data_IF_259670971832
#
_entry.id   IF_259670971832
#
_cell.length_a   1.000
_cell.length_b   1.000
_cell.length_c   1.000
_cell.angle_alpha   90.00
_cell.angle_beta   90.00
_cell.angle_gamma   90.00
#
_symmetry.space_group_name_H-M   'P 1'
#
loop_
_entity.id
_entity.type
_entity.pdbx_description
1 polymer ?
#
# COMPACT_ATOMS: atom_id res chain seq x y z
N UNK A 1 25.58 -25.55 18.46
CA UNK A 1 25.93 -26.28 17.31
C UNK A 1 25.10 -25.27 15.94
N UNK A 2 25.65 -24.47 15.83
CA UNK A 2 24.85 -23.50 14.65
C UNK A 2 25.84 -22.63 13.78
N UNK A 3 26.46 -22.04 14.48
CA UNK A 3 27.35 -21.05 14.75
C UNK A 3 28.27 -20.41 13.24
N UNK A 4 28.16 -21.93 12.49
CA UNK A 4 28.85 -21.39 10.81
C UNK A 4 27.83 -22.06 9.49
N UNK A 5 26.63 -21.88 9.78
CA UNK A 5 25.46 -22.48 8.81
C UNK A 5 25.29 -21.06 8.18
N UNK A 6 25.86 -21.29 6.56
CA UNK A 6 25.70 -19.93 5.70
C UNK A 6 24.53 -20.14 5.40
N UNK A 7 23.55 -19.17 5.89
CA UNK A 7 22.12 -18.62 5.60
C UNK A 7 21.71 -17.11 4.69
N UNK A 8 21.37 -17.44 3.68
CA UNK A 8 21.29 -16.52 2.71
C UNK A 8 19.80 -16.43 2.34
N UNK A 9 19.28 -15.05 2.61
CA UNK A 9 17.29 -14.62 2.27
C UNK A 9 17.39 -14.81 0.91
N UNK A 10 16.64 -15.69 0.65
CA UNK A 10 15.85 -15.59 -0.98
C UNK A 10 14.84 -14.72 -1.02
N UNK A 11 14.35 -13.76 -1.49
CA UNK A 11 13.03 -12.86 -1.39
C UNK A 11 12.27 -13.79 -2.53
N UNK A 12 11.24 -14.02 -2.09
CA UNK A 12 9.97 -14.30 -3.19
C UNK A 12 10.21 -13.67 -4.53
N UNK A 13 10.03 -14.52 -5.57
CA UNK A 13 9.51 -13.43 -7.06
C UNK A 13 8.44 -13.74 -7.61
N UNK A 14 7.88 -12.71 -8.43
CA UNK A 14 6.73 -12.23 -9.03
C UNK A 14 6.77 -12.11 -10.32
N UNK A 15 6.43 -12.77 -11.43
CA UNK A 15 6.44 -12.47 -13.18
C UNK A 15 5.20 -10.96 -13.07
N UNK A 16 5.97 -9.85 -13.33
CA UNK A 16 4.83 -9.21 -14.05
C UNK A 16 5.79 -9.03 -15.77
N UNK A 17 4.46 -9.48 -16.48
CA UNK A 17 4.61 -9.11 -18.13
C UNK A 17 4.63 -7.29 -18.72
N UNK A 18 3.68 -6.76 -17.04
CA UNK A 18 3.87 -5.67 -17.69
C UNK A 18 4.15 -4.38 -16.80
N UNK A 19 5.28 -3.48 -17.04
CA UNK A 19 5.20 -2.60 -16.02
C UNK A 19 4.65 -1.27 -16.87
N UNK A 20 4.62 0.22 -15.79
CA UNK A 20 4.40 1.24 -15.96
C UNK A 20 5.43 1.85 -17.00
N UNK A 21 5.10 2.52 -17.91
CA UNK A 21 6.35 2.91 -18.50
C UNK A 21 6.70 4.23 -17.86
N UNK A 22 7.80 4.37 -17.41
CA UNK A 22 8.75 5.30 -16.85
C UNK A 22 8.96 6.57 -17.85
N UNK A 23 7.76 7.24 -17.64
CA UNK A 23 8.32 8.72 -18.71
C UNK A 23 9.12 9.65 -17.23
N UNK A 24 10.44 9.31 -17.34
CA UNK A 24 11.54 10.30 -17.32
C UNK A 24 11.05 11.48 -18.22
N UNK A 25 10.36 12.27 -17.60
CA UNK A 25 10.55 13.55 -18.25
C UNK A 25 9.05 14.70 -17.93
N UNK A 26 9.71 15.61 -17.73
CA UNK A 26 9.03 16.94 -17.74
C UNK A 26 7.94 17.45 -16.57
N UNK A 27 8.36 18.45 -15.77
CA UNK A 27 7.51 19.27 -15.47
C UNK A 27 6.95 20.33 -16.35
N UNK A 28 5.57 19.97 -16.39
CA UNK A 28 4.56 20.25 -17.47
C UNK A 28 3.10 20.08 -16.78
N UNK A 29 2.34 21.93 -16.72
CA UNK A 29 1.54 21.99 -15.67
C UNK A 29 0.13 21.63 -16.29
N UNK A 30 -0.94 21.38 -14.88
CA UNK A 30 -2.05 21.56 -15.09
C UNK A 30 -3.41 20.04 -15.41
N UNK A 31 -3.10 19.33 -14.61
CA UNK A 31 -4.20 18.44 -14.67
C UNK A 31 -3.88 17.88 -12.90
N UNK A 32 -5.31 18.45 -12.41
CA UNK A 32 -5.22 18.02 -10.77
C UNK A 32 -5.61 16.53 -10.71
N UNK A 33 -5.06 15.64 -11.20
CA UNK A 33 -5.80 14.24 -11.04
C UNK A 33 -4.72 13.97 -9.64
N UNK A 34 -5.94 13.30 -8.84
CA UNK A 34 -6.18 12.61 -7.85
C UNK A 34 -5.43 11.58 -7.40
N UNK A 35 -4.90 11.48 -6.38
CA UNK A 35 -3.53 10.49 -6.41
C UNK A 35 -4.43 9.37 -5.64
N UNK A 36 -3.92 8.06 -6.61
CA UNK A 36 -4.69 6.94 -6.20
C UNK A 36 -3.66 6.17 -5.05
N UNK A 37 -4.52 5.54 -3.94
CA UNK A 37 -3.61 4.61 -2.70
C UNK A 37 -4.18 3.52 -3.30
N UNK A 38 -3.49 2.75 -2.64
CA UNK A 38 -4.49 0.71 -3.20
C UNK A 38 -3.45 0.40 -1.83
N UNK A 39 -5.10 -0.35 -1.19
CA UNK A 39 -4.26 -1.28 -0.55
C UNK A 39 -5.05 -2.42 -0.97
N UNK A 40 -4.38 -3.71 -1.02
CA UNK A 40 -4.70 -5.51 -1.50
C UNK A 40 -4.53 -5.99 0.26
N UNK A 41 -5.48 -6.80 0.40
CA UNK A 41 -5.16 -7.91 1.38
C UNK A 41 -6.35 -8.45 2.29
N UNK A 42 -6.33 -9.08 3.36
CA UNK A 42 -7.42 -9.43 3.69
C UNK A 42 -7.67 -8.55 5.02
N UNK A 43 -9.30 -8.16 5.02
CA UNK A 43 -9.78 -7.13 6.12
C UNK A 43 -10.18 -7.65 7.74
N UNK A 44 -8.87 -7.99 7.94
CA UNK A 44 -8.22 -8.37 9.56
C UNK A 44 -7.58 -7.48 10.48
N UNK A 45 -7.86 -7.14 11.81
CA UNK A 45 -7.24 -6.40 12.46
C UNK A 45 -5.63 -6.30 12.66
N UNK A 46 -5.26 -7.84 12.05
CA UNK A 46 -4.18 -7.75 11.93
C UNK A 46 -3.34 -6.84 10.64
N UNK A 47 -3.77 -6.60 9.42
CA UNK A 47 -3.75 -5.80 8.18
C UNK A 47 -3.74 -4.49 8.75
N UNK A 48 -4.23 -4.03 9.51
CA UNK A 48 -4.05 -2.24 9.83
C UNK A 48 -4.98 -1.69 9.35
N UNK A 49 -5.85 -1.95 8.19
CA UNK A 49 -6.56 -1.51 7.50
C UNK A 49 -7.21 0.52 7.81
N UNK A 50 -7.72 0.08 9.24
CA UNK A 50 -8.50 0.60 9.79
C UNK A 50 -7.29 2.49 9.91
N UNK A 51 -5.99 1.58 10.05
CA UNK A 51 -4.83 2.83 11.10
C UNK A 51 -5.16 3.54 9.21
N UNK A 52 -5.01 3.02 7.88
CA UNK A 52 -4.98 3.58 6.86
C UNK A 52 -6.10 4.57 6.51
N UNK A 53 -7.51 3.74 7.07
CA UNK A 53 -8.87 4.63 7.03
C UNK A 53 -8.72 5.87 8.22
N UNK A 54 -7.82 6.06 8.89
CA UNK A 54 -7.70 7.24 10.29
C UNK A 54 -6.56 7.99 10.00
N UNK A 55 -6.06 7.64 9.06
CA UNK A 55 -4.72 8.44 8.21
C UNK A 55 -5.08 9.27 7.25
N UNK A 56 -6.28 8.63 6.14
CA UNK A 56 -6.60 9.81 5.51
C UNK A 56 -7.79 10.33 5.58
N UNK A 57 -8.39 10.23 6.69
CA UNK A 57 -9.97 10.53 7.69
C UNK A 57 -10.00 12.88 7.11
N UNK A 58 -8.67 13.08 7.29
CA UNK A 58 -8.35 14.50 6.74
C UNK A 58 -8.41 15.12 5.62
N UNK A 59 -8.09 14.40 4.75
CA UNK A 59 -7.78 14.66 3.36
C UNK A 59 -8.87 14.52 2.91
N UNK A 60 -8.78 15.93 1.68
CA UNK A 60 -9.34 16.51 0.89
C UNK A 60 -10.40 15.22 -0.25
N UNK A 61 -11.22 15.01 -0.76
CA UNK A 61 -11.50 14.05 -1.84
C UNK A 61 -10.89 14.37 -3.38
N UNK A 62 -10.87 15.94 -3.49
CA UNK A 62 -10.05 16.31 -4.43
C UNK A 62 -8.40 16.06 -4.60
N UNK A 63 -7.95 16.11 -3.91
CA UNK A 63 -6.12 15.56 -3.44
C UNK A 63 -5.66 13.81 -3.63
N UNK A 64 -6.66 12.47 -3.15
CA UNK A 64 -6.69 11.20 -2.88
C UNK A 64 -7.87 10.50 -3.31
N UNK A 65 -7.96 9.26 -3.75
CA UNK A 65 -8.42 8.41 -4.00
C UNK A 65 -8.28 7.14 -3.32
N UNK A 66 -8.88 6.04 -2.02
CA UNK A 66 -7.84 5.07 -1.51
C UNK A 66 -8.97 4.02 -1.57
N UNK A 67 -8.50 2.84 -2.39
CA UNK A 67 -9.03 1.63 -2.75
C UNK A 67 -8.90 0.92 -1.81
N UNK A 68 -9.65 0.39 -1.19
CA UNK A 68 -9.71 -1.02 -0.41
C UNK A 68 -9.87 -2.39 -0.97
N UNK A 69 -9.01 -3.22 -1.07
CA UNK A 69 -9.71 -4.81 -2.17
C UNK A 69 -9.22 -5.74 -1.45
N UNK A 70 -10.38 -6.35 -0.77
CA UNK A 70 -9.96 -7.50 -0.37
C UNK A 70 -11.30 -7.93 0.54
N UNK A 71 -11.44 -9.02 1.51
CA UNK A 71 -12.33 -9.67 2.11
C UNK A 71 -11.74 -10.29 3.63
N UNK A 72 -12.81 -9.48 4.61
CA UNK A 72 -12.50 -10.17 5.84
C UNK A 72 -13.37 -9.90 7.05
N UNK A 73 -13.11 -10.05 8.04
CA UNK A 73 -14.12 -9.74 9.23
C UNK A 73 -14.42 -8.29 9.36
N UNK A 74 -13.27 -7.21 9.30
CA UNK A 74 -13.35 -6.06 9.77
C UNK A 74 -14.48 -5.32 8.76
N UNK A 75 -14.82 -5.68 8.02
CA UNK A 75 -15.40 -5.42 6.61
C UNK A 75 -16.02 -4.06 7.12
N UNK A 76 -17.70 -4.54 7.32
CA UNK A 76 -18.76 -3.60 8.25
C UNK A 76 -18.10 -2.62 9.14
N UNK A 77 -16.80 -2.81 10.11
CA UNK A 77 -16.44 -1.79 11.04
C UNK A 77 -15.52 -0.89 9.84
N UNK A 78 -14.43 -0.90 8.95
CA UNK A 78 -13.78 -0.10 7.93
C UNK A 78 -15.06 0.46 7.15
N UNK A 79 -15.66 -0.10 6.32
CA UNK A 79 -17.52 0.71 5.72
C UNK A 79 -18.10 1.83 6.91
N UNK A 80 -18.05 1.29 8.23
CA UNK A 80 -18.71 2.32 8.94
C UNK A 80 -17.69 3.40 9.37
N UNK A 81 -16.38 3.53 9.56
CA UNK A 81 -15.55 4.20 9.63
C UNK A 81 -15.44 5.49 8.19
N UNK A 82 -15.46 4.89 7.14
CA UNK A 82 -15.43 5.36 5.78
C UNK A 82 -16.60 6.11 5.20
N UNK A 83 -17.45 6.05 6.25
CA UNK A 83 -19.38 6.32 5.72
C UNK A 83 -19.49 7.92 5.25
N UNK A 84 -18.65 8.87 6.09
CA UNK A 84 -18.74 10.06 6.09
C UNK A 84 -17.50 10.50 5.00
N UNK A 85 -16.99 9.62 4.68
CA UNK A 85 -15.20 9.65 3.69
C UNK A 85 -15.62 9.13 2.36
N UNK A 86 -15.68 10.67 1.63
CA UNK A 86 -16.02 10.19 0.05
C UNK A 86 -14.57 9.59 -0.60
N UNK A 87 -13.63 9.72 -0.31
CA UNK A 87 -12.35 9.29 -0.99
C UNK A 87 -12.34 7.92 -0.80
N UNK A 88 -12.66 7.19 0.11
CA UNK A 88 -12.68 5.81 0.20
C UNK A 88 -13.56 5.23 -0.56
N UNK A 89 -13.15 3.94 -1.21
CA UNK A 89 -13.75 2.72 -1.72
C UNK A 89 -13.09 1.21 -1.46
N UNK A 90 -14.31 0.40 -0.84
CA UNK A 90 -13.93 -0.65 -0.27
C UNK A 90 -14.75 -1.79 -1.53
N UNK A 91 -14.31 -2.05 -2.13
CA UNK A 91 -14.42 -3.00 -2.94
C UNK A 91 -14.85 -4.54 -2.68
N UNK A 92 -13.98 -5.13 -1.73
CA UNK A 92 -14.17 -6.75 -1.90
C UNK A 92 -13.29 -7.12 -2.40
N UNK A 93 -13.74 -8.70 -3.15
CA UNK A 93 -12.87 -9.37 -3.67
C UNK A 93 -12.68 -8.99 -5.58
N UNK A 94 -11.77 -8.35 -5.56
CA UNK A 94 -11.23 -8.16 -7.33
C UNK A 94 -10.68 -9.28 -7.96
N UNK A 95 -11.20 -9.62 -9.29
CA UNK A 95 -10.74 -10.41 -10.15
C UNK A 95 -9.59 -10.28 -10.80
N UNK A 96 -8.53 -10.98 -11.17
CA UNK A 96 -6.82 -10.60 -11.30
C UNK A 96 -6.78 -9.70 -12.34
N UNK A 97 -7.73 -9.62 -13.54
CA UNK A 97 -7.36 -8.76 -14.12
C UNK A 97 -7.62 -7.19 -13.95
N UNK A 98 -8.48 -7.22 -13.21
CA UNK A 98 -9.04 -6.06 -12.85
C UNK A 98 -8.28 -5.33 -11.62
N UNK A 99 -7.44 -6.12 -10.88
CA UNK A 99 -6.37 -6.21 -9.78
C UNK A 99 -5.13 -5.51 -10.56
N UNK A 100 -4.70 -6.52 -11.59
CA UNK A 100 -3.66 -5.53 -12.28
C UNK A 100 -3.66 -4.39 -13.05
N UNK A 101 -5.24 -3.97 -13.38
CA UNK A 101 -5.39 -2.31 -13.54
C UNK A 101 -5.34 -1.59 -12.78
N UNK A 102 -5.91 -2.09 -11.33
CA UNK A 102 -5.31 -1.09 -10.40
C UNK A 102 -3.85 -0.85 -9.60
N UNK A 103 -3.33 -1.91 -10.00
CA UNK A 103 -1.76 -1.96 -9.87
C UNK A 103 -1.57 -0.66 -10.43
N UNK A 104 -1.56 -0.77 -12.18
CA UNK A 104 -1.04 -0.43 -13.11
C UNK A 104 -2.03 1.04 -12.98
N UNK A 105 -3.17 1.70 -12.29
CA UNK A 105 -3.64 2.95 -11.99
C UNK A 105 -2.99 3.79 -10.86
N UNK A 106 -2.95 2.99 -9.90
CA UNK A 106 -2.48 2.86 -8.48
C UNK A 106 -1.27 3.92 -8.40
N UNK A 107 -0.78 4.92 -7.85
CA UNK A 107 0.33 5.70 -7.17
C UNK A 107 1.24 5.34 -6.65
N UNK A 108 0.55 4.93 -5.23
CA UNK A 108 0.86 4.29 -4.49
C UNK A 108 0.20 3.14 -3.69
N UNK A 109 0.97 2.26 -3.27
CA UNK A 109 0.34 0.87 -2.33
C UNK A 109 0.99 1.26 -0.38
N UNK A 110 -0.50 0.63 0.20
CA UNK A 110 -0.42 0.76 1.67
C UNK A 110 -0.13 -0.46 2.36
N UNK A 111 0.87 -0.76 2.71
CA UNK A 111 0.37 -1.86 3.82
C UNK A 111 0.81 -1.94 5.35
N UNK A 112 -0.36 -1.94 6.09
CA UNK A 112 -0.18 -0.83 7.55
C UNK A 112 -0.25 -2.14 8.51
N UNK A 113 0.46 -2.89 8.05
CA UNK A 113 0.37 -4.21 8.82
C UNK A 113 0.61 -4.04 10.51
N UNK A 114 -0.38 -4.46 11.50
CA UNK A 114 0.45 -4.69 12.50
C UNK A 114 0.69 -5.41 13.28
N UNK A 115 0.93 -7.05 12.25
CA UNK A 115 1.53 -7.98 12.90
C UNK A 115 2.31 -8.53 11.96
N UNK A 116 3.22 -9.21 12.43
CA UNK A 116 5.19 -9.47 12.01
C UNK A 116 4.39 -10.13 10.47
N UNK A 117 4.60 -10.05 9.53
CA UNK A 117 3.98 -10.55 8.24
C UNK A 117 5.85 -10.89 7.80
N UNK A 118 5.93 -11.96 7.10
CA UNK A 118 7.44 -12.58 6.88
C UNK A 118 7.61 -11.73 5.44
N UNK A 119 6.94 -11.77 4.39
CA UNK A 119 7.28 -11.48 3.25
C UNK A 119 6.14 -11.46 2.42
N UNK A 120 5.33 -9.65 2.38
CA UNK A 120 4.28 -9.73 2.12
C UNK A 120 4.67 -9.70 0.66
N UNK A 121 3.13 -10.42 -0.36
CA UNK A 121 3.54 -10.59 -1.53
C UNK A 121 2.94 -9.24 -2.03
N UNK A 122 1.83 -8.60 -1.81
CA UNK A 122 1.64 -7.06 -2.07
C UNK A 122 2.99 -6.36 -2.53
N UNK A 123 3.40 -6.10 -1.66
CA UNK A 123 4.82 -5.53 -1.84
C UNK A 123 5.67 -5.72 -3.30
N UNK A 124 5.43 -6.97 -3.42
CA UNK A 124 6.33 -7.80 -4.98
C UNK A 124 5.65 -7.24 -5.97
N UNK A 125 4.44 -7.45 -5.68
CA UNK A 125 3.05 -7.49 -7.32
C UNK A 125 3.13 -5.74 -7.13
N UNK A 126 3.30 -4.31 -5.99
CA UNK A 126 3.73 -3.44 -6.37
C UNK A 126 4.40 -3.07 -6.91
N UNK A 127 5.72 -3.18 -6.57
CA UNK A 127 7.01 -2.76 -7.14
C UNK A 127 7.22 -3.42 -8.69
N UNK A 128 6.28 -4.59 -9.09
CA UNK A 128 6.62 -5.52 -9.96
C UNK A 128 5.60 -4.33 -11.08
N UNK A 129 4.34 -3.73 -10.46
CA UNK A 129 4.00 -2.19 -11.72
C UNK A 129 4.57 -1.50 -11.78
N UNK A 130 5.98 -1.09 -10.53
CA UNK A 130 6.73 0.30 -10.41
C UNK A 130 5.52 1.05 -9.55
N UNK A 131 4.88 1.02 -8.64
CA UNK A 131 4.25 1.74 -7.83
C UNK A 131 4.54 1.82 -6.45
N UNK A 132 5.54 2.45 -5.77
CA UNK A 132 5.75 2.59 -4.66
C UNK A 132 5.08 1.68 -3.68
N UNK A 133 5.59 1.54 -2.55
CA UNK A 133 5.36 1.35 -0.83
C UNK A 133 5.40 1.92 0.06
N UNK A 134 4.53 2.59 0.97
CA UNK A 134 4.24 2.68 2.64
C UNK A 134 3.91 1.63 3.22
N UNK A 135 4.67 1.41 4.25
CA UNK A 135 5.01 -0.06 5.08
C UNK A 135 5.14 -0.06 5.85
N UNK A 136 4.31 -0.56 7.37
CA UNK A 136 4.52 -0.38 8.61
C UNK A 136 5.80 -1.10 8.87
N UNK A 137 6.70 -0.63 9.57
CA UNK A 137 7.93 -1.04 10.53
C UNK A 137 8.09 -1.95 11.01
N UNK A 138 7.28 -3.15 10.79
CA UNK A 138 7.11 -4.39 10.98
C UNK A 138 7.64 -5.99 10.77
N UNK A 139 8.19 -6.91 11.13
CA UNK A 139 8.20 -8.08 10.12
C UNK A 139 9.10 -7.90 9.20
N UNK A 140 9.09 -8.38 7.96
CA UNK A 140 9.76 -8.81 6.80
C UNK A 140 9.63 -7.26 5.71
N UNK A 141 8.64 -6.67 6.23
CA UNK A 141 8.14 -5.18 5.34
C UNK A 141 9.44 -4.08 5.10
N UNK A 142 10.21 -4.12 6.41
CA UNK A 142 11.15 -3.11 6.22
C UNK A 142 12.44 -3.13 5.64
N UNK A 143 12.66 -5.05 5.28
CA UNK A 143 13.42 -5.47 4.43
C UNK A 143 13.22 -5.38 2.55
N UNK A 144 11.78 -5.15 2.83
CA UNK A 144 11.46 -4.96 1.64
C UNK A 144 11.32 -3.61 0.48
N UNK A 145 11.59 -2.44 1.02
CA UNK A 145 11.11 -1.06 1.51
C UNK A 145 12.28 -0.32 1.40
N UNK A 146 12.86 0.15 0.64
CA UNK A 146 14.34 1.22 0.65
C UNK A 146 13.71 2.58 1.14
N UNK A 147 13.81 3.41 2.26
CA UNK A 147 13.26 3.87 3.12
C UNK A 147 13.63 5.17 1.89
N UNK A 148 12.95 6.49 1.50
CA UNK A 148 13.14 7.54 0.54
C UNK A 148 13.23 6.98 -0.74
N UNK A 149 13.49 5.65 -0.92
CA UNK A 149 13.67 5.23 -2.64
C UNK A 149 13.09 4.49 -3.52
N UNK A 150 12.30 3.14 -2.66
CA UNK A 150 10.89 2.35 -3.06
C UNK A 150 9.69 2.80 -2.34
N UNK A 151 10.21 3.15 -1.72
CA UNK A 151 8.95 4.24 -0.69
C UNK A 151 9.13 4.70 0.55
N UNK A 152 8.03 4.57 1.66
CA UNK A 152 8.02 4.67 3.12
C UNK A 152 8.50 3.77 4.38
N UNK A 153 8.46 4.00 4.87
CA UNK A 153 8.39 3.23 6.77
C UNK A 153 7.65 4.11 7.62
N UNK A 154 6.72 3.47 8.32
CA UNK A 154 6.05 4.42 9.29
C UNK A 154 6.05 2.90 10.34
N UNK A 155 6.01 3.70 11.73
CA UNK A 155 5.33 3.07 13.02
C UNK A 155 4.66 1.98 12.85
N UNK A 156 4.25 0.78 13.16
CA UNK A 156 2.85 0.13 13.23
C UNK A 156 1.82 0.89 14.26
N UNK A 157 0.61 1.08 14.40
CA UNK A 157 -0.21 1.62 14.51
C UNK A 157 0.02 3.21 14.86
N UNK A 158 0.33 3.83 13.95
CA UNK A 158 0.81 5.23 14.17
C UNK A 158 0.21 5.72 12.56
N UNK A 159 -1.50 6.18 12.46
CA UNK A 159 -1.95 7.09 11.56
C UNK A 159 -1.50 8.09 11.38
N UNK A 160 -0.68 8.87 12.19
CA UNK A 160 -0.44 10.50 11.81
C UNK A 160 1.38 10.43 10.88
N UNK A 161 2.05 9.02 11.37
CA UNK A 161 3.11 9.04 10.40
C UNK A 161 2.88 8.41 9.01
N UNK A 162 1.71 7.20 9.09
CA UNK A 162 1.25 6.91 7.57
C UNK A 162 0.74 8.22 7.06
N UNK A 163 -0.26 9.68 7.64
CA UNK A 163 -0.19 10.67 6.90
C UNK A 163 1.04 11.68 6.60
N UNK A 164 1.72 11.85 7.13
CA UNK A 164 3.23 12.36 6.67
C UNK A 164 3.80 11.52 5.46
N UNK A 165 3.42 10.38 5.56
CA UNK A 165 4.54 9.02 4.63
C UNK A 165 3.59 9.86 3.12
N UNK A 166 2.16 9.42 3.15
CA UNK A 166 1.30 10.04 2.24
C UNK A 166 1.69 11.39 1.30
N UNK A 167 1.67 12.52 2.24
CA UNK A 167 1.77 14.11 2.04
C UNK A 167 3.17 14.34 1.42
N UNK A 168 4.02 13.51 1.47
CA UNK A 168 5.62 13.24 1.42
C UNK A 168 5.21 13.31 -0.11
N UNK A 169 4.45 11.84 -0.31
CA UNK A 169 4.50 11.29 -1.75
C UNK A 169 2.92 11.47 -2.76
N UNK A 170 2.33 13.02 -2.31
CA UNK A 170 1.77 13.76 -2.96
C UNK A 170 2.47 14.15 -3.88
#
# INVERSE_FOLDING_TARGET
MFENVPCKRLPLGISAETQKETNGGECGGGNSKKRQILYVGQLTYSKGVDVLVEAVADFESEDIEVHILGKGPQKSKLELMASDLENIHIHGFVPEDELKQMYLEADLTVVPSRWYDNSPMVIYESFAYGTPVIGSKIGGIPELIDNGETGYLFEPENPNQLKNAIEMSL
#
